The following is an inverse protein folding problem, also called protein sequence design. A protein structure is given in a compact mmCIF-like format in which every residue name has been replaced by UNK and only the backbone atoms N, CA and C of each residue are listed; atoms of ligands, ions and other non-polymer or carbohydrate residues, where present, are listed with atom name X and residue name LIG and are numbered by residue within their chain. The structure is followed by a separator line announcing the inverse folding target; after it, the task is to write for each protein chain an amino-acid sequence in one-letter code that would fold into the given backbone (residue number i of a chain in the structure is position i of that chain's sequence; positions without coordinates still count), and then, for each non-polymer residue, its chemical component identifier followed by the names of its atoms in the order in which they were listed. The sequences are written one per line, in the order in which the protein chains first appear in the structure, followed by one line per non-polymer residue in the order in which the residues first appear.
data_IF_112397383268
#
_entry.id   IF_112397383268
#
_cell.length_a   1.000
_cell.length_b   1.000
_cell.length_c   1.000
_cell.angle_alpha   90.00
_cell.angle_beta   90.00
_cell.angle_gamma   90.00
#
_symmetry.space_group_name_H-M   'P 1'
#
loop_
_entity.id
_entity.type
_entity.pdbx_description
1 polymer ?
#
# COMPACT_ATOMS: atom_id res chain seq x y z
N UNK A 1 19.30 10.70 6.85
CA UNK A 1 19.51 9.72 5.80
C UNK A 1 18.45 10.24 4.84
N UNK A 2 17.00 9.64 5.20
CA UNK A 2 15.88 9.68 3.88
C UNK A 2 15.79 11.34 4.27
N UNK A 3 15.86 12.36 4.30
CA UNK A 3 15.95 14.17 4.15
C UNK A 3 16.80 14.02 3.08
N UNK A 4 17.84 13.69 3.56
CA UNK A 4 19.47 14.22 2.20
C UNK A 4 19.25 13.40 0.92
N UNK A 5 18.56 12.35 0.91
CA UNK A 5 18.04 11.72 -0.34
C UNK A 5 16.63 12.20 -1.42
N UNK A 6 16.00 13.27 -0.48
CA UNK A 6 14.59 13.76 -0.76
C UNK A 6 13.48 12.82 -1.10
N UNK A 7 13.61 11.61 -0.12
CA UNK A 7 12.75 10.42 0.47
C UNK A 7 12.08 11.00 1.62
N UNK A 8 12.28 12.23 2.42
CA UNK A 8 11.32 12.94 3.30
C UNK A 8 11.62 14.12 3.05
N UNK A 9 11.11 15.00 3.98
CA UNK A 9 11.27 16.24 4.28
C UNK A 9 11.33 16.72 5.81
N UNK A 10 10.96 16.83 6.39
CA UNK A 10 10.95 17.88 7.80
C UNK A 10 9.85 18.34 8.09
N UNK A 11 8.64 18.27 8.97
CA UNK A 11 7.69 19.37 9.01
C UNK A 11 7.06 19.44 10.70
N UNK A 12 7.98 20.90 11.03
CA UNK A 12 8.21 20.78 12.69
C UNK A 12 9.72 19.44 13.46
N UNK A 13 8.63 18.56 14.01
CA UNK A 13 9.24 17.40 14.39
C UNK A 13 9.34 16.61 14.14
N UNK A 14 8.50 16.24 12.93
CA UNK A 14 8.15 15.21 12.08
C UNK A 14 9.14 15.25 10.69
N UNK A 15 9.57 13.76 10.82
CA UNK A 15 9.56 13.23 9.34
C UNK A 15 8.58 12.41 8.20
N UNK A 16 8.12 13.40 7.22
CA UNK A 16 6.96 13.04 6.58
C UNK A 16 7.68 12.48 5.27
N UNK A 17 7.53 11.44 4.94
CA UNK A 17 7.48 10.90 3.12
C UNK A 17 6.95 11.22 1.85
N UNK A 18 8.25 11.77 1.01
CA UNK A 18 7.99 12.92 -0.09
C UNK A 18 6.58 11.30 -0.61
N UNK A 19 6.12 12.27 -1.71
CA UNK A 19 5.40 11.04 -2.68
C UNK A 19 6.51 9.99 -3.81
N UNK A 20 7.25 10.91 -3.74
CA UNK A 20 8.08 9.98 -5.20
C UNK A 20 9.08 8.88 -4.21
N UNK A 21 9.40 8.77 -2.54
CA UNK A 21 9.65 8.08 -1.92
C UNK A 21 8.48 7.42 -1.96
N UNK A 22 7.54 7.04 -1.89
CA UNK A 22 6.05 5.93 -2.07
C UNK A 22 6.45 5.28 -3.13
N UNK A 23 6.55 6.24 -4.36
CA UNK A 23 5.95 5.40 -5.83
C UNK A 23 6.98 4.46 -5.91
N UNK A 24 8.41 5.07 -5.28
CA UNK A 24 9.71 3.82 -5.02
C UNK A 24 9.77 3.17 -4.25
N UNK A 25 8.75 2.51 -3.59
CA UNK A 25 8.90 1.99 -2.27
C UNK A 25 9.48 0.75 -2.55
N UNK A 26 9.77 -0.09 -3.72
CA UNK A 26 10.15 -1.10 -3.27
C UNK A 26 11.50 -1.27 -3.32
N UNK A 27 12.58 -0.03 -3.57
CA UNK A 27 13.80 0.79 -3.07
C UNK A 27 14.48 0.42 -2.11
N UNK A 28 13.44 0.84 -1.59
CA UNK A 28 13.37 0.82 0.31
C UNK A 28 13.42 -0.74 0.99
N UNK A 29 13.35 -1.84 0.51
CA UNK A 29 13.25 -3.12 0.47
C UNK A 29 14.31 -3.61 0.68
N UNK A 30 15.44 -3.60 -0.51
CA UNK A 30 16.96 -4.24 -0.17
C UNK A 30 17.72 -2.84 0.17
N UNK A 31 19.11 -3.06 1.03
CA UNK A 31 20.11 -2.68 1.22
C UNK A 31 20.72 -1.80 -0.68
N UNK A 32 20.56 -2.96 -1.60
CA UNK A 32 21.19 -2.59 -2.78
C UNK A 32 20.54 -1.49 -3.39
N UNK A 33 18.53 -1.33 -3.34
CA UNK A 33 17.42 -0.99 -3.84
C UNK A 33 18.15 0.49 -3.17
N UNK A 34 17.98 0.82 -2.13
CA UNK A 34 18.51 2.27 -1.15
C UNK A 34 19.89 2.61 -1.55
N UNK A 35 21.11 1.70 -1.74
CA UNK A 35 22.14 1.88 -2.19
C UNK A 35 22.08 2.46 -3.73
N UNK A 36 21.65 2.05 -4.56
CA UNK A 36 22.02 2.64 -6.36
C UNK A 36 20.74 3.64 -6.32
N UNK A 37 20.23 3.81 -5.54
CA UNK A 37 18.85 5.10 -5.78
C UNK A 37 19.73 6.27 -5.09
N UNK A 38 20.74 6.29 -4.01
CA UNK A 38 21.30 7.48 -3.77
C UNK A 38 21.62 8.28 -4.72
N UNK A 39 21.99 9.54 -4.70
CA UNK A 39 22.15 10.36 -6.01
C UNK A 39 23.70 10.66 -5.65
N UNK A 40 24.11 10.26 -4.57
CA UNK A 40 25.38 10.80 -4.24
C UNK A 40 26.44 9.30 -4.42
N UNK A 41 25.79 7.93 -4.37
CA UNK A 41 26.41 7.11 -4.57
C UNK A 41 26.39 6.67 -5.85
N UNK A 42 24.97 7.10 -6.53
CA UNK A 42 25.22 7.27 -8.60
C UNK A 42 26.77 8.00 -8.77
N UNK A 43 26.46 9.12 -7.82
CA UNK A 43 27.82 10.15 -8.25
C UNK A 43 29.08 9.72 -8.25
N UNK A 44 29.12 8.61 -7.52
CA UNK A 44 30.49 7.88 -7.19
C UNK A 44 30.81 6.93 -7.88
N UNK A 45 29.58 5.65 -8.30
CA UNK A 45 29.95 4.92 -9.52
C UNK A 45 30.38 5.55 -10.80
N UNK A 46 29.46 6.54 -10.98
CA UNK A 46 29.81 7.30 -12.68
C UNK A 46 31.00 7.68 -12.34
N UNK A 47 31.90 8.45 -11.48
CA UNK A 47 33.20 8.57 -11.50
C UNK A 47 33.87 7.78 -11.58
N UNK A 48 33.77 6.57 -11.27
CA UNK A 48 34.54 5.48 -10.83
C UNK A 48 34.31 4.73 -12.88
N UNK A 49 33.51 4.61 -13.29
CA UNK A 49 32.98 4.09 -14.73
C UNK A 49 33.77 5.14 -15.19
N UNK A 50 33.78 6.53 -15.59
CA UNK A 50 34.78 7.33 -15.89
C UNK A 50 35.87 7.09 -15.82
N UNK A 51 36.54 6.78 -14.65
CA UNK A 51 37.59 6.42 -14.28
C UNK A 51 38.45 5.42 -14.89
N UNK A 52 37.64 4.24 -15.28
CA UNK A 52 37.38 3.02 -15.88
C UNK A 52 38.08 3.39 -17.29
N UNK A 53 37.61 4.11 -18.01
CA UNK A 53 37.14 4.91 -19.47
C UNK A 53 38.65 5.93 -19.54
N UNK A 54 39.42 6.13 -18.37
CA UNK A 54 40.54 7.44 -18.78
C UNK A 54 40.44 8.90 -18.60
N UNK A 55 38.69 8.91 -18.19
CA UNK A 55 38.28 10.41 -18.39
C UNK A 55 39.26 11.27 -17.56
N UNK A 56 39.38 12.73 -18.22
CA UNK A 56 40.83 13.34 -16.76
C UNK A 56 39.72 13.80 -15.98
N UNK A 57 40.61 13.98 -14.66
CA UNK A 57 40.18 14.20 -13.48
C UNK A 57 39.29 12.96 -12.84
N UNK A 58 38.47 12.33 -13.45
CA UNK A 58 37.66 11.70 -12.83
C UNK A 58 38.13 10.30 -11.29
N UNK A 59 39.62 9.80 -12.13
CA UNK A 59 40.23 9.28 -10.43
C UNK A 59 40.46 10.28 -9.50
N UNK A 60 40.26 11.64 -9.82
CA UNK A 60 40.57 12.34 -8.96
C UNK A 60 39.10 12.73 -8.05
N UNK A 61 38.24 12.80 -8.70
CA UNK A 61 37.05 12.77 -7.97
C UNK A 61 36.11 11.22 -7.64
N UNK A 62 36.90 10.06 -7.99
CA UNK A 62 36.60 8.80 -7.41
C UNK A 62 37.27 8.44 -6.57
N UNK A 63 38.22 9.04 -5.98
CA UNK A 63 39.37 9.06 -4.57
C UNK A 63 39.02 9.55 -3.57
N UNK A 64 38.56 10.73 -3.59
CA UNK A 64 37.81 11.51 -2.75
C UNK A 64 36.35 11.21 -2.09
N UNK A 65 35.99 10.52 -2.49
CA UNK A 65 34.46 9.73 -2.65
C UNK A 65 34.60 8.36 -2.07
N UNK A 66 35.82 8.06 -2.13
CA UNK A 66 35.78 6.13 -2.10
C UNK A 66 35.77 5.74 -0.78
N UNK A 67 36.69 6.10 0.49
CA UNK A 67 36.59 6.11 2.19
C UNK A 67 35.03 6.68 2.30
N UNK A 68 34.00 7.03 1.97
CA UNK A 68 32.81 7.53 1.93
C UNK A 68 32.05 6.32 1.94
N UNK A 69 31.99 5.68 0.64
CA UNK A 69 31.13 4.90 -0.15
C UNK A 69 31.77 3.52 -0.04
N UNK A 70 32.75 2.97 0.79
CA UNK A 70 33.79 1.87 0.66
C UNK A 70 32.41 0.60 1.45
N UNK A 71 31.98 1.42 2.14
CA UNK A 71 30.67 0.65 3.31
C UNK A 71 29.61 -0.10 2.57
N UNK A 72 29.29 0.65 1.73
CA UNK A 72 28.09 0.80 0.49
C UNK A 72 28.57 -0.34 -0.42
N UNK A 73 29.77 -0.39 -0.87
CA UNK A 73 30.29 -1.64 -2.09
C UNK A 73 30.26 -2.66 -1.33
N UNK A 74 30.65 -2.88 -0.02
CA UNK A 74 30.39 -4.07 0.45
C UNK A 74 29.07 -4.63 0.53
N UNK A 75 28.39 -3.86 1.16
CA UNK A 75 26.88 -3.83 1.30
C UNK A 75 25.91 -4.46 -0.13
N UNK A 76 26.35 -3.74 -1.08
CA UNK A 76 25.76 -4.21 -2.58
C UNK A 76 26.30 -5.46 -3.47
N UNK A 77 27.70 -5.51 -3.33
CA UNK A 77 28.84 -5.95 -3.88
C UNK A 77 29.40 -7.57 -3.02
N UNK A 78 29.14 -7.38 -1.72
CA UNK A 78 30.06 -8.02 -0.79
C UNK A 78 31.52 -7.75 -0.73
N UNK A 79 31.89 -7.04 -1.50
CA UNK A 79 33.17 -6.29 -1.44
C UNK A 79 33.34 -5.15 -1.76
N UNK A 80 34.42 -4.60 -1.97
CA UNK A 80 35.40 -3.00 -2.05
C UNK A 80 35.40 -2.98 -3.69
N UNK A 81 34.55 -2.37 -4.40
CA UNK A 81 34.66 -2.26 -6.04
C UNK A 81 35.74 -1.54 -6.73
N UNK A 82 36.68 -1.63 -7.61
CA UNK A 82 37.36 -1.38 -8.52
C UNK A 82 36.79 -1.28 -10.04
N UNK A 83 37.40 0.20 -10.60
CA UNK A 83 37.06 1.20 -11.77
C UNK A 83 37.07 -0.62 -13.22
N UNK A 84 37.73 -1.10 -12.44
CA UNK A 84 38.16 -2.48 -13.92
C UNK A 84 36.98 -3.82 -13.30
N UNK A 85 36.52 -3.64 -12.12
CA UNK A 85 35.41 -4.96 -11.86
C UNK A 85 33.91 -4.30 -12.04
N UNK A 86 33.27 -2.64 -11.75
CA UNK A 86 32.49 -2.30 -11.71
C UNK A 86 31.17 -2.57 -12.37
N UNK A 87 31.93 -2.76 -14.15
CA UNK A 87 30.74 -3.13 -15.29
C UNK A 87 29.95 -4.58 -14.78
N UNK A 88 31.61 -5.66 -14.70
CA UNK A 88 30.64 -7.03 -14.46
C UNK A 88 30.11 -6.88 -13.01
N UNK A 89 30.48 -6.32 -11.69
CA UNK A 89 29.66 -6.24 -10.17
C UNK A 89 28.24 -6.07 -10.26
N UNK A 90 28.08 -4.51 -11.67
CA UNK A 90 26.87 -3.77 -11.24
C UNK A 90 26.02 -5.03 -12.10
N UNK A 91 26.78 -5.73 -13.38
CA UNK A 91 25.48 -6.48 -14.18
C UNK A 91 25.03 -7.92 -13.16
N UNK A 92 25.91 -8.28 -12.07
CA UNK A 92 25.17 -9.75 -11.08
C UNK A 92 24.42 -8.98 -10.53
N UNK A 93 24.58 -7.65 -10.30
CA UNK A 93 23.25 -6.79 -8.86
C UNK A 93 21.89 -6.70 -9.74
N UNK A 94 22.26 -6.08 -10.37
CA UNK A 94 21.18 -5.55 -11.86
C UNK A 94 20.63 -6.35 -12.17
N UNK A 95 21.05 -7.78 -12.66
CA UNK A 95 20.50 -9.19 -13.07
C UNK A 95 20.06 -8.30 -14.75
N UNK A 96 20.99 -7.50 -15.35
CA UNK A 96 21.33 -7.50 -16.86
C UNK A 96 20.10 -6.12 -17.04
N UNK A 97 20.04 -5.64 -16.05
CA UNK A 97 19.05 -4.09 -16.23
C UNK A 97 20.48 -3.25 -16.26
N UNK A 98 20.06 -1.93 -17.06
CA UNK A 98 21.38 -1.04 -17.27
C UNK A 98 21.14 0.27 -15.42
N UNK A 99 22.18 0.59 -14.98
CA UNK A 99 22.14 1.27 -13.79
C UNK A 99 21.01 2.66 -14.20
N UNK A 100 20.90 3.60 -15.10
CA UNK A 100 20.39 4.57 -15.85
C UNK A 100 19.17 3.82 -16.02
N UNK A 101 18.17 2.81 -16.35
CA UNK A 101 16.74 2.62 -16.01
C UNK A 101 16.61 2.71 -14.30
N UNK A 102 17.14 2.83 -13.28
CA UNK A 102 17.29 2.34 -12.01
C UNK A 102 16.41 4.00 -11.43
N UNK A 103 15.97 3.73 -10.99
CA UNK A 103 15.00 4.95 -10.14
C UNK A 103 16.02 5.44 -9.42
N UNK A 104 16.14 7.13 -9.23
CA UNK A 104 16.51 7.95 -8.16
C UNK A 104 15.96 8.41 -6.76
N UNK A 105 16.69 8.36 -5.86
CA UNK A 105 16.39 8.95 -4.89
C UNK A 105 16.19 10.54 -4.79
N UNK A 106 15.12 11.15 -4.46
CA UNK A 106 14.84 12.20 -4.25
C UNK A 106 13.78 12.96 -6.03
N UNK A 107 13.78 12.35 -6.95
CA UNK A 107 12.56 12.51 -8.01
C UNK A 107 11.01 12.14 -6.89
N UNK A 108 10.31 13.49 -7.92
CA UNK A 108 9.48 13.69 -6.98
C UNK A 108 8.49 12.69 -7.50
N UNK A 109 8.11 12.06 -8.87
CA UNK A 109 7.18 11.09 -8.86
C UNK A 109 5.98 11.26 -9.56
N UNK A 110 4.76 10.51 -10.11
CA UNK A 110 3.78 11.52 -10.00
C UNK A 110 3.27 11.95 -8.81
N UNK A 111 2.24 13.25 -9.20
CA UNK A 111 2.09 14.28 -8.16
C UNK A 111 0.21 13.23 -7.51
N UNK A 112 0.53 13.23 -6.94
CA UNK A 112 -0.90 12.68 -6.43
C UNK A 112 -2.15 13.88 -6.37
N UNK A 113 -3.35 13.37 -7.01
CA UNK A 113 -4.29 14.62 -7.61
C UNK A 113 -5.43 14.51 -5.81
N UNK A 114 -5.74 15.79 -5.88
CA UNK A 114 -6.36 16.33 -3.79
C UNK A 114 -7.82 15.49 -4.53
N UNK A 115 -8.16 14.36 -3.28
CA UNK A 115 -9.30 13.80 -3.77
C UNK A 115 -10.49 14.06 -2.71
N UNK A 116 -11.90 14.30 -3.37
CA UNK A 116 -12.73 15.53 -2.80
C UNK A 116 -13.61 14.15 -1.80
N UNK A 117 -13.36 13.04 -2.44
CA UNK A 117 -14.95 11.97 -2.01
C UNK A 117 -14.28 10.58 -0.94
N UNK A 118 -15.36 10.05 -0.87
CA UNK A 118 -15.20 8.78 -0.61
C UNK A 118 -14.47 7.61 -1.95
N UNK A 119 -13.91 6.25 -1.03
CA UNK A 119 -13.10 5.35 -2.03
C UNK A 119 -13.79 5.15 -3.14
N UNK A 120 -15.45 4.96 -2.80
CA UNK A 120 -16.13 4.22 -3.59
C UNK A 120 -16.75 4.99 -4.57
N UNK A 121 -16.60 6.54 -4.34
CA UNK A 121 -17.13 7.63 -5.28
C UNK A 121 -16.10 8.26 -6.07
N UNK A 122 -14.57 7.73 -5.92
CA UNK A 122 -13.66 7.95 -6.86
C UNK A 122 -13.07 6.39 -7.41
N UNK A 123 -13.92 5.66 -7.16
CA UNK A 123 -13.11 4.33 -7.71
C UNK A 123 -12.85 4.30 -9.36
N UNK A 124 -13.58 4.93 -9.85
CA UNK A 124 -13.30 5.01 -11.61
C UNK A 124 -12.48 5.75 -12.19
N UNK A 125 -11.76 6.38 -10.87
CA UNK A 125 -10.43 7.39 -10.93
C UNK A 125 -8.91 6.63 -11.21
N UNK A 126 -8.26 7.20 -11.88
CA UNK A 126 -6.97 6.76 -11.70
C UNK A 126 -5.74 7.11 -11.26
N UNK A 127 -5.23 7.23 -10.30
CA UNK A 127 -3.45 7.81 -9.65
C UNK A 127 -4.26 8.16 -8.07
N UNK A 128 -5.34 6.89 -7.71
CA UNK A 128 -5.54 6.65 -6.15
C UNK A 128 -4.18 6.51 -5.69
N UNK A 129 -4.03 6.62 -4.11
CA UNK A 129 -3.09 6.46 -3.21
C UNK A 129 -4.20 5.56 -2.54
N UNK A 130 -3.50 4.60 -2.14
CA UNK A 130 -4.26 3.40 -1.09
C UNK A 130 -2.98 3.54 0.09
N UNK A 131 -3.58 3.61 1.08
CA UNK A 131 -2.53 3.08 2.30
C UNK A 131 -3.41 1.89 3.13
N UNK A 132 -2.52 1.09 3.75
CA UNK A 132 -2.99 0.19 4.72
C UNK A 132 -2.33 -0.10 6.23
N UNK A 133 -2.74 1.67 7.01
CA UNK A 133 -1.68 1.80 7.98
C UNK A 133 -2.00 0.28 8.77
N UNK A 134 -1.57 0.21 10.08
CA UNK A 134 -1.40 -0.91 11.14
C UNK A 134 -2.45 -0.41 12.03
N UNK A 135 -2.50 1.15 12.03
CA UNK A 135 -4.27 1.36 13.14
C UNK A 135 -5.14 1.46 12.82
N UNK A 136 -5.87 0.59 11.34
CA UNK A 136 -6.82 0.37 11.29
C UNK A 136 -7.43 -1.46 11.85
N UNK A 137 -6.54 -1.44 12.35
CA UNK A 137 -6.90 -3.30 13.13
C UNK A 137 -7.76 -2.53 14.52
N UNK A 138 -7.73 -1.18 14.70
CA UNK A 138 -8.48 -0.81 15.77
C UNK A 138 -9.81 -1.05 15.10
N UNK A 139 -10.20 -1.07 14.36
CA UNK A 139 -11.33 -1.16 13.67
C UNK A 139 -12.25 -2.35 14.19
N UNK A 140 -11.26 -3.57 14.39
CA UNK A 140 -11.80 -4.40 14.76
C UNK A 140 -12.87 -4.98 16.42
N UNK A 141 -12.57 -3.21 16.76
CA UNK A 141 -12.92 -3.47 18.34
C UNK A 141 -14.65 -1.94 18.21
N UNK A 142 -14.55 -2.41 16.98
CA UNK A 142 -15.77 -1.94 16.40
C UNK A 142 -15.99 -0.48 17.06
N UNK A 143 -17.58 0.16 17.60
CA UNK A 143 -17.90 1.73 17.88
C UNK A 143 -16.85 2.32 19.06
N UNK A 144 -16.71 1.15 20.14
CA UNK A 144 -15.66 1.56 21.23
C UNK A 144 -14.59 1.74 21.39
N UNK A 145 -13.54 1.13 20.46
CA UNK A 145 -12.30 1.54 19.48
C UNK A 145 -12.25 2.24 19.04
N UNK A 146 -13.39 3.11 18.12
CA UNK A 146 -12.80 3.95 16.98
C UNK A 146 -13.32 5.35 18.19
N UNK A 147 -14.72 5.28 18.68
CA UNK A 147 -14.75 6.19 19.87
C UNK A 147 -13.26 6.37 20.28
N UNK A 148 -12.59 5.85 21.03
CA UNK A 148 -11.68 5.98 21.58
C UNK A 148 -10.28 6.55 21.50
N UNK A 149 -10.46 6.24 19.46
CA UNK A 149 -9.62 6.91 19.22
C UNK A 149 -9.91 8.50 18.67
N UNK A 150 -10.81 8.60 18.12
CA UNK A 150 -11.53 10.02 17.82
C UNK A 150 -11.34 11.02 19.52
N UNK A 151 -11.33 10.37 20.26
CA UNK A 151 -11.72 11.14 21.94
C UNK A 151 -9.94 11.12 22.10
N UNK A 152 -9.25 10.10 21.98
CA UNK A 152 -7.63 10.69 21.92
C UNK A 152 -7.23 11.53 20.86
N UNK A 153 -7.69 11.84 19.62
CA UNK A 153 -7.69 12.49 18.96
C UNK A 153 -7.76 14.22 19.35
N UNK A 154 -9.18 13.96 19.47
CA UNK A 154 -9.50 15.31 20.08
C UNK A 154 -8.56 16.24 21.33
N UNK A 155 -7.86 15.00 22.05
CA UNK A 155 -7.45 15.46 22.96
C UNK A 155 -5.92 15.25 23.09
N UNK A 156 -5.80 15.51 22.08
CA UNK A 156 -4.16 15.46 21.57
C UNK A 156 -4.12 16.87 20.95
N UNK A 157 -3.65 17.84 22.17
CA UNK A 157 -3.16 19.06 21.85
C UNK A 157 -2.04 19.75 20.71
N UNK A 158 -1.94 19.84 20.02
CA UNK A 158 -1.46 19.82 18.65
C UNK A 158 -0.14 19.04 18.77
N UNK A 159 -0.02 17.87 19.14
CA UNK A 159 0.01 16.70 19.20
C UNK A 159 0.98 16.46 17.78
N UNK A 160 2.08 16.11 17.65
CA UNK A 160 2.46 15.59 16.44
C UNK A 160 2.42 14.12 16.47
N UNK A 161 1.28 13.44 15.80
CA UNK A 161 0.98 12.20 16.15
C UNK A 161 1.14 11.46 15.08
N UNK A 162 1.45 9.57 14.92
CA UNK A 162 0.71 9.23 13.42
C UNK A 162 -0.64 9.50 13.29
N UNK A 163 -0.29 9.68 11.87
CA UNK A 163 -2.18 9.38 11.28
C UNK A 163 -2.92 8.50 12.30
N UNK A 164 -4.15 8.47 12.17
CA UNK A 164 -5.21 7.60 13.20
C UNK A 164 -6.12 7.10 11.94
N UNK A 165 -7.07 6.21 12.19
CA UNK A 165 -8.24 5.84 11.25
C UNK A 165 -8.87 6.90 11.21
N UNK A 166 -9.21 7.17 12.20
CA UNK A 166 -10.26 8.99 12.33
C UNK A 166 -9.97 10.27 12.25
N UNK A 167 -8.61 9.95 10.89
CA UNK A 167 -8.05 11.22 10.88
C UNK A 167 -8.78 11.34 9.39
N UNK A 168 -8.84 13.03 8.69
CA UNK A 168 -9.47 13.32 7.81
C UNK A 168 -8.20 12.68 6.70
N UNK A 169 -8.89 11.96 5.53
CA UNK A 169 -7.96 12.40 4.41
C UNK A 169 -7.46 13.20 3.59
N UNK A 170 -6.24 13.76 3.01
CA UNK A 170 -6.24 14.70 1.63
C UNK A 170 -5.67 14.27 0.74
N UNK A 171 -4.95 13.17 0.42
CA UNK A 171 -4.45 12.76 -0.48
C UNK A 171 -4.06 11.09 -0.42
N UNK A 172 -4.79 10.48 0.45
CA UNK A 172 -4.33 9.03 0.79
C UNK A 172 -5.40 8.08 1.13
N UNK A 173 -6.09 7.17 0.83
CA UNK A 173 -7.48 6.46 1.28
C UNK A 173 -6.78 5.47 2.13
N UNK A 174 -6.88 5.55 3.29
CA UNK A 174 -6.31 4.59 4.45
C UNK A 174 -7.32 4.83 6.24
N UNK A 175 -8.56 5.55 5.96
CA UNK A 175 -9.27 6.11 7.31
C UNK A 175 -10.51 6.28 6.62
N UNK A 176 -11.37 6.32 7.94
CA UNK A 176 -12.99 6.55 7.34
C UNK A 176 -13.89 7.60 7.37
N UNK A 177 -13.02 8.53 7.33
CA UNK A 177 -13.86 10.22 7.09
C UNK A 177 -13.05 10.28 5.64
N UNK A 178 -14.12 10.88 4.84
CA UNK A 178 -13.52 11.71 3.61
C UNK A 178 -12.75 12.91 3.50
N UNK A 179 -12.10 13.68 2.54
CA UNK A 179 -11.55 14.56 2.73
C UNK A 179 -12.67 15.42 2.97
N UNK A 180 -12.52 16.81 3.96
CA UNK A 180 -13.18 17.77 4.00
C UNK A 180 -14.53 17.76 4.68
N UNK A 181 -15.04 16.17 5.07
CA UNK A 181 -15.71 15.76 5.89
C UNK A 181 -15.91 16.09 7.40
N UNK A 182 -16.54 16.55 8.64
CA UNK A 182 -16.12 17.07 9.69
C UNK A 182 -16.10 15.84 10.43
N UNK A 183 -15.21 15.81 11.23
CA UNK A 183 -15.23 14.89 12.28
C UNK A 183 -15.86 14.85 13.44
N UNK A 184 -16.71 13.81 13.34
CA UNK A 184 -18.39 13.83 14.46
C UNK A 184 -17.57 14.20 15.81
N UNK A 185 -18.35 14.30 16.96
CA UNK A 185 -17.86 14.16 18.33
C UNK A 185 -18.07 12.90 18.83
N UNK A 186 -18.43 11.21 17.92
CA UNK A 186 -18.28 10.18 18.06
C UNK A 186 -19.03 9.74 16.90
N UNK A 187 -18.68 8.55 16.86
CA UNK A 187 -19.42 7.23 15.40
C UNK A 187 -20.69 7.12 16.07
N UNK A 188 -21.86 7.09 15.64
CA UNK A 188 -22.92 7.05 16.44
C UNK A 188 -23.51 5.78 16.76
N UNK A 189 -22.62 4.59 15.54
CA UNK A 189 -23.62 3.30 16.10
C UNK A 189 -22.84 2.48 14.89
N UNK A 190 -22.77 0.82 15.04
CA UNK A 190 -21.89 0.22 14.12
C UNK A 190 -22.17 0.21 12.95
N UNK A 191 -23.63 0.89 11.94
CA UNK A 191 -24.19 0.50 11.13
C UNK A 191 -23.33 1.73 10.14
N UNK A 192 -22.68 3.19 11.04
CA UNK A 192 -21.98 4.08 10.60
C UNK A 192 -20.98 3.49 10.26
N UNK A 193 -20.29 3.19 11.36
CA UNK A 193 -18.78 2.93 11.53
C UNK A 193 -18.81 1.82 10.29
N UNK A 194 -19.36 0.61 9.97
CA UNK A 194 -19.38 -0.11 8.96
C UNK A 194 -19.31 0.45 7.36
N UNK A 195 -20.59 1.41 6.98
CA UNK A 195 -20.57 1.81 5.76
C UNK A 195 -19.23 3.03 6.22
N UNK A 196 -18.70 3.67 6.75
CA UNK A 196 -17.69 4.57 6.57
C UNK A 196 -16.82 3.84 6.23
N UNK A 197 -16.50 3.06 6.92
CA UNK A 197 -14.99 2.03 6.45
C UNK A 197 -15.22 1.31 5.01
N UNK A 198 -16.67 0.76 4.82
CA UNK A 198 -16.54 0.04 3.47
C UNK A 198 -16.28 0.98 2.21
N UNK A 199 -17.01 2.41 2.58
CA UNK A 199 -17.04 3.56 2.03
C UNK A 199 -15.87 3.94 1.38
N UNK A 200 -14.86 3.77 2.65
CA UNK A 200 -14.11 4.57 2.36
C UNK A 200 -12.80 4.05 2.58
N UNK A 201 -12.21 2.73 3.45
CA UNK A 201 -11.15 2.00 3.01
C UNK A 201 -11.22 0.99 2.18
N UNK A 202 -9.46 1.34 0.84
CA UNK A 202 -10.17 0.45 -0.31
C UNK A 202 -10.05 -1.07 -0.25
N UNK A 203 -9.13 -1.35 0.92
CA UNK A 203 -9.10 -3.20 1.01
C UNK A 203 -10.38 -3.47 1.52
N UNK A 204 -11.21 -2.63 2.37
CA UNK A 204 -12.56 -3.18 3.11
C UNK A 204 -12.82 -3.16 2.03
N UNK A 205 -12.91 -2.36 1.35
CA UNK A 205 -14.05 -2.17 -0.31
C UNK A 205 -14.06 -3.53 -1.16
N UNK A 206 -12.91 -3.61 -1.44
CA UNK A 206 -12.51 -4.30 -2.36
C UNK A 206 -12.42 -5.85 -2.14
N UNK A 207 -12.44 -6.31 -0.78
CA UNK A 207 -12.53 -7.41 -0.10
C UNK A 207 -14.09 -7.73 0.56
N UNK A 208 -15.18 -6.37 0.58
CA UNK A 208 -16.55 -6.52 0.73
C UNK A 208 -16.97 -6.70 -0.96
N UNK A 209 -16.44 -6.10 -1.69
CA UNK A 209 -16.85 -6.93 -3.26
C UNK A 209 -16.80 -8.14 -3.41
N UNK A 210 -15.48 -8.40 -3.29
CA UNK A 210 -15.01 -9.94 -3.16
C UNK A 210 -16.57 -10.64 -2.97
N UNK A 211 -16.10 -10.71 -1.28
CA UNK A 211 -17.62 -11.51 -0.62
C UNK A 211 -18.71 -11.49 -0.93
N UNK A 212 -19.43 -10.60 -1.82
CA UNK A 212 -20.61 -10.12 -2.78
C UNK A 212 -20.35 -10.94 -4.24
N UNK A 213 -19.19 -11.01 -4.75
CA UNK A 213 -19.15 -12.18 -5.71
C UNK A 213 -19.39 -13.61 -5.32
N UNK A 214 -19.43 -13.72 -4.06
CA UNK A 214 -19.99 -15.05 -3.40
C UNK A 214 -21.04 -15.87 -3.69
N UNK A 215 -22.05 -14.72 -3.81
CA UNK A 215 -23.27 -15.08 -3.99
C UNK A 215 -23.95 -15.12 -5.63
N UNK A 216 -22.84 -15.35 -6.16
CA UNK A 216 -23.24 -15.08 -7.79
C UNK A 216 -23.15 -16.84 -8.39
N UNK A 217 -23.72 -17.05 -9.15
CA UNK A 217 -23.43 -18.50 -9.79
C UNK A 217 -21.92 -18.37 -10.12
N UNK A 218 -21.19 -19.50 -10.24
CA UNK A 218 -20.02 -19.78 -10.47
C UNK A 218 -18.67 -19.54 -9.37
N UNK A 219 -19.03 -18.36 -8.51
CA UNK A 219 -18.15 -17.93 -7.76
C UNK A 219 -18.22 -19.07 -6.43
N UNK A 220 -18.19 -19.78 -6.16
CA UNK A 220 -18.30 -20.57 -4.91
C UNK A 220 -16.93 -20.94 -3.88
N UNK A 221 -17.16 -20.36 -2.77
CA UNK A 221 -15.79 -20.25 -2.12
C UNK A 221 -14.31 -19.52 -2.36
N UNK A 222 -14.69 -18.05 -2.07
CA UNK A 222 -13.59 -16.97 -2.60
C UNK A 222 -12.55 -16.85 -1.59
N UNK A 223 -12.73 -16.92 -0.41
CA UNK A 223 -11.69 -16.50 0.52
C UNK A 223 -11.90 -17.77 1.49
N UNK A 224 -10.59 -18.14 1.85
CA UNK A 224 -9.67 -19.04 3.06
C UNK A 224 -8.86 -18.27 3.72
N UNK A 225 -9.20 -19.14 5.24
CA UNK A 225 -8.37 -18.09 5.86
C UNK A 225 -7.37 -19.89 6.48
N UNK A 226 -6.08 -19.22 6.10
CA UNK A 226 -4.85 -20.89 6.11
C UNK A 226 -3.44 -20.09 6.78
N UNK A 227 -3.00 -20.51 7.94
CA UNK A 227 -1.55 -20.51 8.49
C UNK A 227 -1.56 -18.84 8.51
N UNK A 228 -2.40 -17.98 8.81
CA UNK A 228 -2.46 -16.38 9.33
C UNK A 228 -2.19 -15.42 8.28
N UNK A 229 -2.90 -16.20 6.83
CA UNK A 229 -3.03 -15.28 5.54
C UNK A 229 -4.30 -15.97 5.25
N UNK A 230 -5.32 -14.91 4.38
CA UNK A 230 -6.08 -14.93 3.44
C UNK A 230 -5.89 -15.18 2.26
N UNK A 231 -6.44 -16.24 1.51
CA UNK A 231 -6.06 -16.87 0.33
C UNK A 231 -7.23 -16.56 -0.50
N UNK A 232 -7.30 -16.43 -1.87
CA UNK A 232 -8.08 -16.31 -2.81
C UNK A 232 -8.13 -17.94 -3.34
N UNK A 233 -9.27 -18.64 -3.79
CA UNK A 233 -9.80 -19.57 -4.47
C UNK A 233 -11.23 -19.51 -5.25
N UNK A 234 -10.88 -20.18 -6.13
CA UNK A 234 -12.09 -20.12 -7.06
C UNK A 234 -12.59 -22.18 -6.80
N UNK A 235 -13.81 -22.07 -6.51
CA UNK A 235 -13.60 -23.59 -6.12
C UNK A 235 -12.71 -24.63 -5.32
N UNK A 236 -12.19 -25.10 -6.26
CA UNK A 236 -10.95 -25.58 -5.63
C UNK A 236 -9.59 -25.62 -6.18
N UNK A 237 -9.10 -24.72 -7.08
CA UNK A 237 -8.31 -23.85 -7.25
C UNK A 237 -7.62 -22.83 -6.54
N UNK A 238 -6.85 -22.91 -5.84
CA UNK A 238 -5.77 -21.49 -5.42
C UNK A 238 -5.31 -20.54 -6.47
N UNK A 239 -6.13 -19.37 -6.26
CA UNK A 239 -5.88 -18.52 -7.23
C UNK A 239 -4.46 -17.93 -6.51
N UNK A 240 -3.99 -17.58 -5.00
CA UNK A 240 -2.82 -16.96 -4.37
C UNK A 240 -3.32 -16.43 -3.35
N UNK A 241 -2.36 -15.51 -2.52
CA UNK A 241 -2.58 -14.80 -1.51
C UNK A 241 -3.19 -13.68 -1.70
N UNK A 242 -4.17 -13.06 -0.59
CA UNK A 242 -5.11 -12.19 -1.32
C UNK A 242 -4.38 -10.77 -1.05
N UNK A 243 -3.87 -10.29 -0.66
CA UNK A 243 -2.90 -9.37 -0.25
C UNK A 243 -2.30 -8.43 -1.61
N UNK A 244 -1.39 -9.52 -2.11
CA UNK A 244 -0.61 -9.91 -3.44
C UNK A 244 -1.59 -9.62 -4.56
N UNK A 245 -2.31 -10.41 -4.65
CA UNK A 245 -3.59 -10.29 -5.69
C UNK A 245 -4.24 -8.75 -5.09
N UNK A 246 -4.76 -8.22 -4.34
CA UNK A 246 -5.83 -6.81 -4.21
C UNK A 246 -4.76 -5.93 -4.90
N UNK A 247 -3.28 -6.44 -4.49
CA UNK A 247 -2.09 -4.85 -5.03
C UNK A 247 -2.51 -4.73 -6.77
N UNK A 248 -1.92 -6.20 -7.16
CA UNK A 248 -1.92 -6.34 -8.22
C UNK A 248 -3.08 -5.49 -9.44
N UNK A 249 -4.37 -6.21 -8.76
CA UNK A 249 -5.93 -5.47 -9.04
C UNK A 249 -5.57 -3.83 -8.82
N UNK A 250 -5.24 -3.55 -7.99
CA UNK A 250 -4.87 -2.23 -7.59
C UNK A 250 -4.04 -1.35 -9.09
N UNK A 251 -2.74 -2.29 -9.44
CA UNK A 251 -2.22 -1.68 -10.21
C UNK A 251 -2.72 -1.77 -11.79
N UNK A 252 -3.50 -2.97 -12.07
CA UNK A 252 -4.27 -2.88 -13.09
C UNK A 252 -5.23 -1.22 -13.60
N UNK A 253 -6.13 -1.05 -12.29
CA UNK A 253 -6.69 -0.13 -12.32
C UNK A 253 -6.19 1.30 -12.37
N UNK A 254 -4.56 1.56 -12.41
CA UNK A 254 -3.99 2.68 -11.91
C UNK A 254 -3.75 3.32 -10.71
N UNK A 255 -4.13 2.49 -9.54
CA UNK A 255 -4.36 2.97 -8.62
C UNK A 255 -2.92 2.18 -7.74
N UNK A 256 -2.31 3.55 -6.96
CA UNK A 256 -1.04 3.24 -6.07
C UNK A 256 -1.68 2.76 -4.37
N UNK A 257 -0.69 1.23 -5.01
CA UNK A 257 -1.05 0.62 -2.97
C UNK A 257 0.27 0.92 -1.96
N UNK A 258 0.46 1.78 -2.08
CA UNK A 258 1.42 2.49 -0.24
C UNK A 258 1.65 1.03 0.72
N UNK A 259 1.85 0.17 0.82
CA UNK A 259 2.04 -0.86 1.44
C UNK A 259 2.94 -1.51 1.69
N UNK A 260 3.68 -2.18 2.91
CA UNK A 260 5.17 -2.92 2.91
C UNK A 260 4.42 -4.44 2.58
N UNK A 261 4.68 -5.00 1.52
CA UNK A 261 4.55 -6.53 1.07
C UNK A 261 4.68 -7.32 2.91
N UNK A 262 5.73 -7.33 3.81
CA UNK A 262 5.18 -7.94 4.68
C UNK A 262 5.29 -6.75 6.10
N UNK A 263 4.81 -5.47 5.72
CA UNK A 263 4.34 -4.60 7.17
C UNK A 263 3.03 -3.67 7.39
N UNK A 264 2.33 -3.72 8.11
CA UNK A 264 0.92 -3.11 8.05
C UNK A 264 0.06 -4.10 8.57
N UNK A 265 -1.17 -3.65 7.95
CA UNK A 265 -2.06 -4.88 8.58
C UNK A 265 -2.26 -5.86 7.33
N UNK A 266 -2.33 -7.32 8.10
CA UNK A 266 -2.04 -8.78 7.76
C UNK A 266 -3.53 -8.76 6.77
N UNK A 267 -3.79 -9.95 6.07
CA UNK A 267 -4.75 -10.23 5.50
C UNK A 267 -5.59 -10.57 6.76
N UNK A 268 -5.17 -11.71 7.55
CA UNK A 268 -5.83 -11.93 8.65
C UNK A 268 -6.53 -10.73 9.44
N UNK A 269 -5.83 -10.13 9.65
CA UNK A 269 -5.96 -8.88 10.57
C UNK A 269 -7.30 -7.84 10.00
N UNK A 270 -7.08 -7.79 8.10
CA UNK A 270 -8.08 -7.52 7.57
C UNK A 270 -9.68 -8.47 7.84
N UNK A 271 -9.56 -9.72 8.03
CA UNK A 271 -10.85 -10.43 7.70
C UNK A 271 -11.78 -10.14 9.48
N UNK A 272 -10.62 -9.92 10.25
CA UNK A 272 -10.64 -9.39 11.30
C UNK A 272 -11.65 -8.33 11.83
N UNK A 273 -11.06 -7.62 11.35
CA UNK A 273 -11.96 -6.11 10.81
C UNK A 273 -13.19 -6.59 10.18
N UNK A 274 -13.42 -6.96 9.18
CA UNK A 274 -14.19 -7.20 8.86
C UNK A 274 -15.50 -7.85 9.53
N UNK A 275 -15.26 -9.04 10.37
CA UNK A 275 -16.16 -9.59 11.51
C UNK A 275 -16.37 -8.61 12.55
N UNK A 276 -15.24 -8.16 13.12
CA UNK A 276 -15.75 -6.66 13.76
C UNK A 276 -16.72 -5.85 13.50
N UNK A 277 -16.70 -5.11 12.09
CA UNK A 277 -17.41 -4.66 11.78
C UNK A 277 -19.10 -5.02 11.39
N UNK A 278 -18.98 -6.36 11.12
CA UNK A 278 -20.28 -7.11 11.39
C UNK A 278 -20.45 -7.16 9.81
N UNK A 279 -19.49 -6.79 8.92
CA UNK A 279 -19.13 -7.08 7.20
C UNK A 279 -19.77 -8.78 6.56
N UNK A 280 -18.49 -9.40 7.35
CA UNK A 280 -18.57 -10.69 7.32
C UNK A 280 -18.03 -11.70 8.73
N UNK A 281 -18.22 -13.10 8.24
CA UNK A 281 -18.19 -14.17 9.25
C UNK A 281 -17.62 -15.18 8.73
N UNK A 282 -16.55 -15.75 9.44
CA UNK A 282 -15.86 -16.88 9.92
C UNK A 282 -16.70 -18.35 9.49
N UNK A 283 -16.63 -18.94 8.91
CA UNK A 283 -17.31 -20.17 8.47
C UNK A 283 -16.45 -21.63 8.50
N UNK A 284 -15.96 -21.84 9.55
CA UNK A 284 -14.91 -22.76 9.32
C UNK A 284 -13.52 -22.16 8.62
N UNK A 285 -13.00 -22.41 7.35
CA UNK A 285 -11.49 -22.23 7.35
C UNK A 285 -12.34 -21.19 5.95
N UNK A 286 -13.31 -20.62 6.10
CA UNK A 286 -14.07 -19.56 4.96
C UNK A 286 -13.91 -18.11 5.51
N UNK A 287 -13.93 -17.10 4.88
CA UNK A 287 -14.52 -16.46 5.04
C UNK A 287 -15.89 -15.51 4.33
N UNK A 288 -16.85 -15.58 4.88
CA UNK A 288 -18.38 -15.18 4.11
C UNK A 288 -18.97 -13.77 4.23
N UNK A 289 -19.74 -13.37 3.54
CA UNK A 289 -20.63 -12.41 3.78
C UNK A 289 -21.47 -12.75 4.60
N UNK A 290 -21.26 -11.35 5.81
CA UNK A 290 -22.75 -11.72 6.70
C UNK A 290 -24.02 -11.87 6.12
N UNK A 291 -25.06 -12.75 6.39
CA UNK A 291 -26.64 -12.85 5.99
C UNK A 291 -27.31 -11.56 6.55
N UNK A 292 -26.64 -11.00 7.61
CA UNK A 292 -27.70 -9.96 7.87
C UNK A 292 -27.27 -8.62 7.78
N UNK A 293 -26.21 -8.58 7.46
CA UNK A 293 -25.49 -7.42 6.29
C UNK A 293 -25.94 -7.33 4.94
N UNK A 294 -25.97 -8.29 4.17
CA UNK A 294 -26.00 -8.94 2.83
C UNK A 294 -27.50 -8.67 2.65
N UNK A 295 -28.41 -8.89 3.50
CA UNK A 295 -30.38 -8.73 3.57
C UNK A 295 -30.17 -7.11 3.79
N UNK A 296 -29.63 -6.57 4.53
CA UNK A 296 -29.33 -4.61 4.91
C UNK A 296 -29.06 -4.03 3.35
N UNK A 297 -28.03 -4.86 2.90
CA UNK A 297 -27.51 -4.26 1.54
C UNK A 297 -28.64 -3.87 0.48
N UNK A 298 -29.67 -4.95 0.50
CA UNK A 298 -30.57 -4.99 -0.23
C UNK A 298 -32.34 -4.12 -0.09
N UNK A 299 -32.16 -3.89 1.68
CA UNK A 299 -33.68 -3.46 1.99
C UNK A 299 -33.07 -2.52 2.18
N UNK A 300 -32.10 -1.97 3.28
CA UNK A 300 -32.16 -0.33 3.89
C UNK A 300 -31.30 0.82 2.71
N UNK A 301 -32.09 1.90 2.37
CA UNK A 301 -31.89 2.81 1.27
C UNK A 301 -30.31 3.06 1.62
N UNK A 302 -29.68 3.45 2.55
CA UNK A 302 -28.37 3.86 2.63
C UNK A 302 -27.03 2.65 2.62
N UNK A 303 -27.54 1.67 2.91
CA UNK A 303 -26.58 0.13 2.96
C UNK A 303 -26.56 0.09 0.90
N UNK A 304 -27.69 0.40 0.75
CA UNK A 304 -28.28 0.00 -1.11
C UNK A 304 -27.23 1.39 -1.82
N UNK A 305 -27.34 1.78 -1.33
CA UNK A 305 -26.10 2.76 -1.88
C UNK A 305 -24.71 2.52 -2.04
N UNK A 306 -24.40 1.82 -0.66
CA UNK A 306 -22.84 1.43 -0.91
C UNK A 306 -23.02 0.10 -1.43
N UNK A 307 -23.95 -0.56 -1.70
CA UNK A 307 -24.12 -2.02 -2.65
C UNK A 307 -23.83 -1.85 -4.17
N UNK A 308 -25.02 -0.76 -4.30
CA UNK A 308 -24.89 -0.20 -5.90
C UNK A 308 -23.44 -0.41 -6.63
N UNK A 309 -22.48 1.11 -5.46
CA UNK A 309 -21.49 1.42 -5.54
C UNK A 309 -20.21 0.31 -5.72
N UNK A 310 -20.58 -0.90 -5.01
CA UNK A 310 -19.93 -2.11 -5.08
C UNK A 310 -19.72 -2.89 -5.95
N UNK A 311 -20.91 -2.56 -7.07
CA UNK A 311 -21.24 -4.10 -7.69
C UNK A 311 -20.18 -3.59 -8.85
N UNK A 312 -19.65 -2.45 -9.25
CA UNK A 312 -18.24 -1.88 -10.21
C UNK A 312 -17.22 -2.65 -9.76
N UNK A 313 -16.59 -2.49 -8.25
CA UNK A 313 -15.71 -3.13 -7.91
C UNK A 313 -15.89 -4.76 -7.44
N UNK A 314 -16.71 -5.24 -7.74
CA UNK A 314 -16.95 -6.64 -7.67
C UNK A 314 -16.61 -7.34 -8.86
N UNK A 315 -16.96 -6.67 -10.34
CA UNK A 315 -17.40 -6.88 -11.41
C UNK A 315 -15.86 -6.74 -12.43
N UNK A 316 -14.91 -5.92 -11.51
CA UNK A 316 -13.63 -5.53 -12.05
C UNK A 316 -13.12 -6.64 -11.46
N UNK A 317 -12.84 -7.10 -9.69
CA UNK A 317 -12.12 -8.35 -9.46
C UNK A 317 -12.63 -9.62 -9.70
N UNK A 318 -13.41 -9.65 -10.39
CA UNK A 318 -14.23 -10.94 -11.17
C UNK A 318 -13.63 -10.84 -12.54
N UNK A 319 -13.66 -9.74 -13.36
CA UNK A 319 -12.49 -9.53 -14.52
C UNK A 319 -11.41 -10.08 -14.73
N UNK A 320 -10.43 -9.45 -13.71
CA UNK A 320 -9.40 -9.79 -13.27
C UNK A 320 -9.03 -11.31 -12.61
N UNK A 321 -9.79 -11.70 -11.79
CA UNK A 321 -9.00 -12.94 -11.31
C UNK A 321 -9.89 -13.94 -12.23
N UNK A 322 -10.47 -13.96 -13.58
CA UNK A 322 -10.79 -14.82 -14.57
C UNK A 322 -9.51 -14.69 -15.40
N UNK A 323 -9.17 -13.22 -15.85
CA UNK A 323 -8.18 -13.10 -16.26
C UNK A 323 -6.87 -13.78 -16.13
N UNK A 324 -6.63 -13.77 -14.60
CA UNK A 324 -5.37 -13.99 -13.88
C UNK A 324 -5.20 -15.88 -14.37
N UNK A 325 -6.38 -16.25 -14.20
CA UNK A 325 -6.44 -17.63 -14.45
C UNK A 325 -6.20 -18.14 -15.84
N UNK A 326 -6.23 -17.66 -16.67
CA UNK A 326 -5.77 -17.78 -18.48
C UNK A 326 -4.13 -17.70 -18.28
N UNK A 327 -3.89 -16.71 -17.37
CA UNK A 327 -2.66 -16.60 -17.79
C UNK A 327 -1.30 -17.74 -16.89
N UNK A 328 -1.89 -18.60 -16.02
CA UNK A 328 -1.45 -19.44 -15.02
C UNK A 328 -1.91 -20.40 -15.11
#
# INVERSE_FOLDING_TARGET
MAVRRGDAFRVGDRLVGSWGAVWRRELAETVAGVALSDPRYREYLDNMRQAASGHPGAAVRYGQLRERFTSWDRRVFGETVTPSRLVKDLERVLLGRSIDDFPIAGETGPEPSAQTGSFLELQDQEGLFFALPSNLTALAGGIAEANRLLERARQAKNGVGLPRVTDRRELVHGGVFATGEPQGRSIPDQVTLRLRAVANVPHLALLTALLILHRRPGWRRVLRLRDGSVELWRGRKRVGELLLLLDELCSEQGWLVIRRPRAGVTGEQLAEILQGLGVARRVGDQLVLDEAFFVRLQTEVEDRQVYDQLQPLADRAQRFVEAWEEAV
#
